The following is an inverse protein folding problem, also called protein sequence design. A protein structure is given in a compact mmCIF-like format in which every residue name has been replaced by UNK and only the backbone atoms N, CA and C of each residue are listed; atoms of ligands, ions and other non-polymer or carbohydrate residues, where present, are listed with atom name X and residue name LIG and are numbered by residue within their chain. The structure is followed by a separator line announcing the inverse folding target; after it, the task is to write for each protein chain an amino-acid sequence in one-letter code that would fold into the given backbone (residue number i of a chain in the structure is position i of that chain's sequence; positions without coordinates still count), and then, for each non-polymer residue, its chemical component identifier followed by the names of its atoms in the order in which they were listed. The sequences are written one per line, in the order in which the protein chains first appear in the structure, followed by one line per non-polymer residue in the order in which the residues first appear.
data_IF_953896065547
#
_entry.id   IF_953896065547
#
_cell.length_a   1.000
_cell.length_b   1.000
_cell.length_c   1.000
_cell.angle_alpha   90.00
_cell.angle_beta   90.00
_cell.angle_gamma   90.00
#
_symmetry.space_group_name_H-M   'P 1'
#
loop_
_entity.id
_entity.type
_entity.pdbx_description
1 polymer ?
#
# COMPACT_ATOMS: atom_id res chain seq x y z
N UNK A 1 21.19 -0.90 6.89
CA UNK A 1 21.46 0.26 6.94
C UNK A 1 20.80 0.51 8.05
N UNK A 2 21.91 1.11 9.23
CA UNK A 2 20.20 1.33 10.62
C UNK A 2 19.63 3.14 10.43
N UNK A 3 18.38 2.70 10.24
CA UNK A 3 17.76 4.49 9.83
C UNK A 3 17.54 4.90 10.92
N UNK A 4 17.91 4.68 12.15
CA UNK A 4 17.80 5.89 13.12
C UNK A 4 19.22 6.14 13.80
N UNK A 5 20.20 5.97 12.71
CA UNK A 5 21.19 6.75 12.75
C UNK A 5 21.32 7.73 12.07
N UNK A 6 20.42 8.53 12.41
CA UNK A 6 20.89 10.14 11.37
C UNK A 6 21.71 11.04 10.91
N UNK A 7 22.90 10.79 11.77
CA UNK A 7 23.99 11.34 10.72
C UNK A 7 24.25 10.82 9.27
N UNK A 8 24.18 9.62 9.00
CA UNK A 8 24.44 8.78 8.02
C UNK A 8 22.64 8.58 6.96
N UNK A 9 21.80 9.24 7.42
CA UNK A 9 20.54 8.36 6.78
C UNK A 9 19.89 10.40 6.06
N UNK A 10 20.42 10.04 4.87
CA UNK A 10 19.24 11.09 4.19
C UNK A 10 17.72 10.71 4.20
N UNK A 11 16.90 11.68 4.88
CA UNK A 11 15.08 11.44 5.32
C UNK A 11 14.72 11.45 4.16
N UNK A 12 15.13 12.26 3.24
CA UNK A 12 14.48 12.51 1.84
C UNK A 12 14.25 11.08 1.10
N UNK A 13 15.54 11.14 0.92
CA UNK A 13 16.03 9.48 -0.08
C UNK A 13 15.00 8.48 0.44
N UNK A 14 15.31 8.09 2.03
CA UNK A 14 14.43 7.35 2.60
C UNK A 14 13.49 7.30 2.26
N UNK A 15 12.80 8.54 2.97
CA UNK A 15 10.86 9.30 2.04
C UNK A 15 10.49 8.38 0.69
N UNK A 16 11.68 8.98 0.01
CA UNK A 16 11.17 8.11 -1.55
C UNK A 16 11.43 6.68 -1.55
N UNK A 17 12.28 5.84 -0.63
CA UNK A 17 12.35 4.61 -1.17
C UNK A 17 10.99 3.96 -0.30
N UNK A 18 10.41 4.07 0.60
CA UNK A 18 9.66 3.58 1.27
C UNK A 18 8.27 4.36 1.15
N UNK A 19 7.39 3.97 0.56
CA UNK A 19 5.75 4.50 0.39
C UNK A 19 4.95 3.71 1.46
N UNK A 20 3.76 5.07 1.51
CA UNK A 20 3.24 4.40 3.03
C UNK A 20 1.31 4.63 1.89
N UNK A 21 0.43 3.60 2.53
CA UNK A 21 -0.89 3.67 2.30
C UNK A 21 -1.26 3.56 3.78
N UNK A 22 -2.56 4.78 4.07
CA UNK A 22 -2.89 4.60 5.21
C UNK A 22 -4.28 3.95 5.40
N UNK A 23 -4.73 3.44 6.37
CA UNK A 23 -6.08 2.97 6.71
C UNK A 23 -6.92 3.89 5.90
N UNK A 24 -6.81 5.16 6.46
CA UNK A 24 -8.16 5.75 5.37
C UNK A 24 -7.56 6.53 4.39
N UNK A 25 -8.42 6.69 3.34
CA UNK A 25 -7.73 7.35 2.10
C UNK A 25 -7.10 8.83 2.59
N UNK A 26 -6.42 8.84 2.28
CA UNK A 26 -5.69 10.47 2.37
C UNK A 26 -4.63 11.31 1.13
N UNK A 27 -5.95 11.39 0.17
CA UNK A 27 -5.80 12.04 -1.33
C UNK A 27 -5.68 13.55 -0.62
N UNK A 28 -4.11 14.48 -1.60
CA UNK A 28 -4.03 15.79 -1.19
C UNK A 28 -5.69 16.72 -1.82
N UNK A 29 -5.68 17.77 -0.96
CA UNK A 29 -6.83 18.96 -1.36
C UNK A 29 -6.62 19.26 -2.99
N UNK A 30 -6.28 18.77 -3.95
CA UNK A 30 -5.68 19.38 -5.19
C UNK A 30 -6.38 17.84 -6.21
N UNK A 31 -5.90 18.15 -7.56
CA UNK A 31 -6.50 17.22 -8.75
C UNK A 31 -5.90 16.06 -8.37
N UNK A 32 -6.90 15.04 -9.06
CA UNK A 32 -5.97 13.85 -9.38
C UNK A 32 -4.77 13.50 -9.62
N UNK A 33 -4.29 14.65 -10.83
CA UNK A 33 -2.86 14.57 -11.53
C UNK A 33 -2.36 15.15 -10.95
N UNK A 34 -2.51 16.21 -9.77
CA UNK A 34 -1.55 16.66 -8.54
C UNK A 34 -1.48 16.25 -7.80
N UNK A 35 -2.19 14.80 -7.63
CA UNK A 35 -1.86 14.46 -6.24
C UNK A 35 -0.94 13.32 -6.86
N UNK A 36 -0.82 12.81 -7.83
CA UNK A 36 0.20 11.63 -8.24
C UNK A 36 1.37 12.59 -8.52
N UNK A 37 1.67 13.46 -9.49
CA UNK A 37 2.77 14.42 -9.87
C UNK A 37 3.73 14.80 -9.14
N UNK A 38 2.85 15.02 -7.63
CA UNK A 38 3.76 15.95 -6.45
C UNK A 38 5.50 15.18 -6.06
N UNK A 39 5.13 13.65 -5.91
CA UNK A 39 5.90 13.04 -5.48
C UNK A 39 7.61 13.36 -7.10
N UNK A 40 7.18 12.68 -8.25
CA UNK A 40 7.80 12.75 -9.26
C UNK A 40 8.29 14.55 -9.16
N UNK A 41 7.64 15.54 -9.27
CA UNK A 41 8.39 16.77 -8.97
C UNK A 41 9.30 17.22 -8.18
N UNK A 42 8.82 16.80 -6.96
CA UNK A 42 9.53 16.52 -5.78
C UNK A 42 11.19 16.58 -5.65
N UNK A 43 10.97 15.18 -6.53
CA UNK A 43 12.31 14.18 -6.54
C UNK A 43 12.77 14.78 -7.96
N UNK A 44 12.19 15.67 -8.66
CA UNK A 44 12.76 15.90 -10.30
C UNK A 44 13.16 14.31 -10.93
N UNK A 45 11.75 13.85 -11.30
CA UNK A 45 12.08 12.64 -11.83
C UNK A 45 11.94 12.68 -13.38
N UNK A 46 11.22 14.01 -13.47
CA UNK A 46 10.87 14.48 -14.79
C UNK A 46 11.31 15.86 -15.46
N UNK A 47 12.05 15.87 -16.53
CA UNK A 47 12.48 17.08 -16.85
C UNK A 47 11.63 17.93 -17.97
N UNK A 48 10.76 17.33 -18.15
CA UNK A 48 9.28 17.54 -19.23
C UNK A 48 8.15 16.72 -18.80
N UNK A 49 7.14 18.27 -19.24
CA UNK A 49 5.55 17.87 -18.80
C UNK A 49 5.36 16.18 -19.66
N UNK A 50 6.13 16.04 -20.83
CA UNK A 50 5.29 14.39 -21.20
C UNK A 50 6.10 13.40 -20.22
N UNK A 51 6.90 13.92 -19.64
CA UNK A 51 7.79 12.55 -18.79
C UNK A 51 7.25 12.53 -17.15
N UNK A 52 6.74 13.81 -17.16
CA UNK A 52 5.92 13.43 -15.84
C UNK A 52 4.26 13.01 -16.64
N UNK A 53 3.77 13.37 -17.26
CA UNK A 53 2.26 12.96 -17.61
C UNK A 53 2.49 11.69 -17.88
N UNK A 54 3.67 10.77 -18.64
CA UNK A 54 4.33 9.24 -18.66
C UNK A 54 3.85 9.09 -17.18
N UNK A 55 4.22 9.63 -16.34
CA UNK A 55 4.99 8.64 -15.04
C UNK A 55 3.25 8.48 -14.48
N UNK A 56 2.59 9.98 -14.44
CA UNK A 56 1.23 9.84 -14.38
C UNK A 56 -0.13 8.60 -14.54
N UNK A 57 -0.08 8.88 -15.71
CA UNK A 57 -0.97 7.54 -16.63
C UNK A 57 -0.64 5.98 -16.45
N UNK A 58 1.18 5.55 -16.09
CA UNK A 58 1.74 4.66 -15.58
C UNK A 58 1.52 4.57 -14.32
N UNK A 59 1.34 5.10 -13.28
CA UNK A 59 1.03 5.00 -12.14
C UNK A 59 -0.04 4.97 -11.66
N UNK A 60 -1.54 5.50 -12.52
CA UNK A 60 -2.53 5.26 -12.20
C UNK A 60 -3.18 4.05 -12.88
N UNK A 61 -2.68 3.84 -13.92
CA UNK A 61 -2.68 2.37 -14.98
C UNK A 61 -2.20 0.80 -13.62
N UNK A 62 -1.28 1.20 -13.31
CA UNK A 62 -0.74 0.09 -12.45
C UNK A 62 -1.61 0.10 -11.19
N UNK A 63 -2.53 1.23 -10.33
CA UNK A 63 -3.34 1.02 -9.37
C UNK A 63 -4.62 0.95 -10.70
N UNK A 64 -5.05 0.37 -11.15
CA UNK A 64 -6.23 -0.18 -11.98
C UNK A 64 -7.12 1.11 -11.86
N UNK A 65 -6.85 2.30 -12.12
CA UNK A 65 -7.46 3.83 -11.90
C UNK A 65 -7.52 4.27 -12.73
N UNK A 66 -6.49 4.13 -14.19
CA UNK A 66 -6.53 5.01 -15.19
C UNK A 66 -7.63 5.26 -16.56
N UNK A 67 -8.26 4.14 -16.31
CA UNK A 67 -9.94 3.62 -17.20
C UNK A 67 -10.72 5.00 -16.69
N UNK A 68 -10.73 4.94 -15.26
CA UNK A 68 -12.06 5.55 -14.46
C UNK A 68 -11.82 7.19 -14.63
N UNK A 69 -10.61 7.56 -14.34
CA UNK A 69 -10.23 8.81 -14.16
C UNK A 69 -9.19 9.48 -15.27
N UNK A 70 -9.10 9.08 -16.53
CA UNK A 70 -8.09 9.57 -17.28
C UNK A 70 -8.58 11.08 -18.09
N UNK A 71 -10.33 11.14 -18.33
CA UNK A 71 -11.13 12.17 -18.66
C UNK A 71 -11.30 13.05 -17.63
N UNK A 72 -10.65 12.97 -16.53
CA UNK A 72 -10.84 13.99 -15.26
C UNK A 72 -9.99 14.44 -14.29
N UNK A 73 -8.61 14.27 -15.18
CA UNK A 73 -7.03 14.08 -13.94
C UNK A 73 -7.36 15.37 -13.69
N UNK A 74 -8.20 16.71 -13.85
CA UNK A 74 -7.93 17.71 -12.91
C UNK A 74 -9.38 18.00 -12.18
N UNK A 75 -10.11 17.35 -12.00
CA UNK A 75 -10.82 17.06 -10.93
C UNK A 75 -10.49 17.04 -9.71
N UNK A 76 -11.30 17.42 -8.46
CA UNK A 76 -10.65 17.47 -7.46
C UNK A 76 -10.35 15.72 -6.88
N UNK A 77 -9.69 15.26 -6.16
CA UNK A 77 -9.62 14.18 -5.88
C UNK A 77 -10.34 13.58 -4.47
N UNK A 78 -11.23 14.76 -3.90
CA UNK A 78 -11.99 14.20 -2.95
C UNK A 78 -13.49 13.90 -3.81
N UNK A 79 -13.76 14.32 -4.71
CA UNK A 79 -15.11 13.92 -5.88
C UNK A 79 -14.74 12.62 -6.27
N UNK A 80 -13.52 11.36 -5.91
CA UNK A 80 -13.70 9.98 -6.45
C UNK A 80 -13.99 9.14 -5.24
N UNK A 81 -14.92 8.04 -5.37
CA UNK A 81 -15.26 7.51 -4.55
C UNK A 81 -14.06 7.06 -3.09
N UNK A 82 -14.48 6.14 -2.14
CA UNK A 82 -13.51 5.92 -1.51
C UNK A 82 -12.92 4.77 -1.61
N UNK A 83 -12.76 4.05 -2.75
CA UNK A 83 -12.17 2.85 -2.91
C UNK A 83 -11.35 3.57 -4.09
N UNK A 84 -11.84 4.58 -5.10
CA UNK A 84 -10.85 5.30 -5.79
C UNK A 84 -10.11 6.32 -4.78
N UNK A 85 -10.34 6.45 -3.54
CA UNK A 85 -9.21 7.70 -3.23
C UNK A 85 -7.98 6.45 -2.67
N UNK A 86 -8.41 5.72 -2.69
CA UNK A 86 -7.41 4.07 -2.06
C UNK A 86 -6.53 4.04 -3.37
N UNK A 87 -7.02 3.98 -4.23
CA UNK A 87 -6.45 3.58 -5.11
C UNK A 87 -5.43 4.76 -5.67
N UNK A 88 -5.71 5.84 -5.80
CA UNK A 88 -5.35 7.24 -5.91
C UNK A 88 -3.81 7.35 -4.67
N UNK A 89 -4.12 6.61 -3.83
CA UNK A 89 -3.23 6.48 -2.77
C UNK A 89 -1.65 5.64 -2.93
N UNK A 90 -2.73 4.61 -3.55
CA UNK A 90 -1.67 3.54 -4.05
C UNK A 90 -0.80 3.97 -5.35
N UNK A 91 -1.52 4.94 -6.01
CA UNK A 91 -0.90 5.40 -7.41
C UNK A 91 0.23 6.41 -7.11
N UNK A 92 -0.34 7.33 -5.99
CA UNK A 92 0.58 8.37 -5.52
C UNK A 92 1.68 7.57 -4.73
N UNK A 93 1.56 6.73 -4.02
CA UNK A 93 2.79 6.49 -3.62
C UNK A 93 3.77 5.15 -4.21
N UNK A 94 3.17 4.84 -5.41
CA UNK A 94 4.53 4.06 -6.48
C UNK A 94 5.02 5.39 -7.41
N UNK A 95 4.12 6.33 -7.51
CA UNK A 95 5.13 6.75 -8.80
C UNK A 95 6.15 7.45 -8.26
N UNK A 96 7.04 7.41 -7.23
CA UNK A 96 7.87 7.74 -7.21
C UNK A 96 9.04 6.72 -7.24
N UNK A 97 8.78 5.36 -7.63
CA UNK A 97 9.41 3.77 -7.93
C UNK A 97 9.85 3.40 -6.08
N UNK A 98 8.78 3.41 -4.85
CA UNK A 98 9.77 2.77 -3.99
C UNK A 98 10.20 1.47 -3.83
N UNK A 99 11.05 1.31 -3.14
CA UNK A 99 11.94 -0.29 -2.59
C UNK A 99 10.51 -0.83 -2.17
N UNK A 100 10.54 -0.19 -1.05
CA UNK A 100 9.20 -1.00 0.01
C UNK A 100 7.81 -0.12 -0.16
N UNK A 101 6.84 -1.00 0.21
CA UNK A 101 5.34 -0.27 0.23
C UNK A 101 4.57 -0.52 1.55
N UNK A 102 4.26 0.30 2.36
CA UNK A 102 4.04 -0.05 3.83
C UNK A 102 2.34 0.20 4.21
N UNK A 103 1.78 -1.20 4.01
CA UNK A 103 0.24 -0.64 3.95
C UNK A 103 -0.54 -0.75 5.60
N UNK A 104 -1.09 0.19 6.06
CA UNK A 104 -1.95 -0.03 7.33
C UNK A 104 -3.12 0.03 6.84
N UNK A 105 -3.64 -1.44 7.63
CA UNK A 105 -5.23 -1.79 7.33
C UNK A 105 -5.86 -1.21 6.11
N UNK A 106 -4.97 -1.11 4.59
CA UNK A 106 -5.71 -0.32 3.53
C UNK A 106 -7.04 -0.86 2.96
N UNK A 107 -7.92 -2.17 3.40
CA UNK A 107 -9.29 -2.31 2.99
C UNK A 107 -10.50 -1.87 3.90
N UNK A 108 -9.87 -1.47 5.04
CA UNK A 108 -10.50 -2.05 6.94
C UNK A 108 -12.11 -0.67 6.25
N UNK A 109 -11.60 0.52 5.82
CA UNK A 109 -12.84 1.22 5.38
C UNK A 109 -13.41 0.93 4.46
N UNK A 110 -13.47 -0.11 3.52
CA UNK A 110 -14.26 0.33 1.96
C UNK A 110 -15.27 -1.68 1.74
N UNK A 111 -16.18 -1.64 1.14
CA UNK A 111 -16.93 -2.24 0.55
C UNK A 111 -16.46 -3.53 0.46
N UNK A 112 -17.16 -4.23 -0.08
CA UNK A 112 -16.66 -5.81 -0.54
C UNK A 112 -15.78 -5.34 -1.52
N UNK A 113 -16.29 -4.97 -3.17
CA UNK A 113 -16.21 -4.63 -4.26
C UNK A 113 -14.42 -3.80 -3.93
N UNK A 114 -14.69 -2.92 -3.42
CA UNK A 114 -13.29 -1.96 -3.60
C UNK A 114 -12.35 -3.02 -2.87
N UNK A 115 -12.45 -3.45 -1.34
CA UNK A 115 -11.46 -4.41 -0.81
C UNK A 115 -10.79 -5.38 -1.63
N UNK A 116 -11.87 -6.60 -2.77
CA UNK A 116 -11.62 -7.34 -3.60
C UNK A 116 -10.34 -6.65 -4.66
N UNK A 117 -10.66 -4.87 -5.48
CA UNK A 117 -10.00 -4.54 -6.01
C UNK A 117 -8.47 -4.02 -5.56
N UNK A 118 -8.54 -3.89 -4.50
CA UNK A 118 -6.95 -3.44 -3.65
C UNK A 118 -6.44 -4.63 -3.66
N UNK A 119 -7.04 -6.20 -2.95
CA UNK A 119 -6.53 -7.16 -2.61
C UNK A 119 -5.67 -7.56 -4.38
N UNK A 120 -6.05 -7.62 -5.56
CA UNK A 120 -5.75 -7.80 -6.61
C UNK A 120 -4.28 -6.82 -6.79
N UNK A 121 -4.90 -5.57 -6.54
CA UNK A 121 -3.04 -4.48 -6.59
C UNK A 121 -2.65 -4.77 -5.86
N UNK A 122 -2.62 -5.35 -4.95
CA UNK A 122 -1.65 -5.96 -3.92
C UNK A 122 -0.88 -7.19 -4.41
N UNK A 123 -1.59 -7.98 -4.59
CA UNK A 123 -0.82 -9.12 -5.82
C UNK A 123 -0.25 -8.76 -6.73
N UNK A 124 -0.55 -7.91 -7.50
CA UNK A 124 0.23 -7.25 -8.54
C UNK A 124 1.44 -6.70 -8.07
N UNK A 125 0.99 -5.55 -7.36
CA UNK A 125 2.11 -4.89 -7.01
C UNK A 125 2.69 -5.95 -6.29
N UNK A 126 2.82 -6.73 -5.75
CA UNK A 126 3.89 -7.72 -5.06
C UNK A 126 5.16 -8.30 -5.80
N UNK A 127 4.97 -8.85 -6.98
CA UNK A 127 5.65 -8.62 -8.13
C UNK A 127 6.86 -7.79 -8.24
N UNK A 128 7.10 -6.51 -8.01
CA UNK A 128 7.60 -5.70 -8.34
C UNK A 128 8.32 -4.85 -7.28
N UNK A 129 7.46 -5.29 -5.88
CA UNK A 129 8.01 -4.37 -4.60
C UNK A 129 7.30 -5.29 -3.47
N UNK A 130 8.53 -4.70 -2.22
CA UNK A 130 8.18 -5.70 -1.52
C UNK A 130 7.39 -5.16 -0.66
N UNK A 131 6.38 -5.59 -0.07
CA UNK A 131 5.47 -5.20 0.47
C UNK A 131 4.98 -5.79 1.92
N UNK A 132 4.66 -4.55 3.53
CA UNK A 132 4.70 -4.50 4.35
C UNK A 132 3.26 -4.33 4.48
N UNK A 133 2.20 -5.33 5.27
CA UNK A 133 0.56 -4.79 5.19
C UNK A 133 0.36 -5.31 6.64
N UNK A 134 0.01 -4.63 7.49
CA UNK A 134 -1.02 -4.74 8.90
C UNK A 134 -2.25 -4.85 8.14
N UNK A 135 -2.98 -5.61 8.85
CA UNK A 135 -3.89 -6.14 8.89
C UNK A 135 -4.81 -7.27 10.24
N UNK A 136 -5.85 -6.79 10.78
CA UNK A 136 -6.67 -7.43 11.40
C UNK A 136 -7.32 -8.79 10.70
N UNK A 137 -7.98 -8.64 9.53
CA UNK A 137 -8.17 -9.95 8.31
C UNK A 137 -7.46 -10.73 8.28
N UNK A 138 -7.63 -11.95 8.97
CA UNK A 138 -6.99 -12.86 8.84
C UNK A 138 -7.07 -13.65 7.52
N UNK A 139 -8.45 -13.71 6.91
CA UNK A 139 -8.85 -14.33 5.49
C UNK A 139 -7.99 -13.33 4.24
N UNK A 140 -8.40 -11.78 4.47
CA UNK A 140 -6.99 -11.26 3.66
C UNK A 140 -5.44 -11.66 3.72
N UNK A 141 -4.98 -11.28 5.23
CA UNK A 141 -3.86 -12.25 4.99
C UNK A 141 -3.18 -13.62 4.65
N UNK A 142 -4.39 -14.49 4.87
CA UNK A 142 -4.41 -15.57 4.07
C UNK A 142 -3.83 -15.72 2.29
N UNK A 143 -5.02 -14.70 2.06
CA UNK A 143 -5.13 -14.74 0.63
C UNK A 143 -4.13 -14.27 -0.17
N UNK A 144 -3.60 -12.62 0.38
CA UNK A 144 -2.63 -12.21 -0.48
C UNK A 144 -1.00 -11.99 -0.04
N UNK A 145 -0.86 -12.87 1.51
CA UNK A 145 0.53 -12.94 1.77
C UNK A 145 1.35 -14.02 1.52
N UNK A 146 2.72 -13.83 1.39
CA UNK A 146 3.76 -14.90 1.39
C UNK A 146 4.35 -15.63 2.83
N UNK A 147 4.91 -13.88 3.58
CA UNK A 147 5.14 -14.40 4.92
C UNK A 147 4.21 -13.78 6.14
N UNK A 148 4.29 -14.65 7.29
CA UNK A 148 2.85 -13.46 8.27
C UNK A 148 3.63 -13.97 9.51
N UNK A 149 3.65 -12.68 10.07
CA UNK A 149 3.92 -11.98 11.54
C UNK A 149 3.24 -12.38 12.60
N UNK A 150 2.49 -12.77 13.33
CA UNK A 150 1.36 -13.14 14.70
C UNK A 150 2.01 -11.58 15.83
N UNK A 151 1.83 -10.29 15.64
CA UNK A 151 1.97 -9.94 17.06
C UNK A 151 0.59 -10.09 17.90
N UNK A 152 1.51 -9.80 19.26
CA UNK A 152 0.48 -9.50 20.87
C UNK A 152 1.15 -9.30 21.46
N UNK A 153 0.61 -7.99 22.41
CA UNK A 153 0.91 -7.41 22.97
C UNK A 153 2.55 -6.64 22.81
N UNK A 154 2.47 -6.05 21.24
CA UNK A 154 3.88 -5.69 20.93
C UNK A 154 5.21 -6.45 20.93
N UNK A 155 4.74 -7.61 20.85
CA UNK A 155 5.92 -8.51 20.85
C UNK A 155 5.04 -9.84 19.39
N UNK A 156 6.71 -10.36 18.69
CA UNK A 156 6.28 -10.95 17.70
C UNK A 156 6.31 -12.62 18.48
N UNK A 157 4.91 -12.88 18.18
CA UNK A 157 4.64 -14.40 19.07
C UNK A 157 5.09 -15.54 17.62
N UNK A 158 4.53 -15.36 16.68
CA UNK A 158 5.24 -15.91 15.66
C UNK A 158 5.52 -16.10 13.96
N UNK A 159 6.25 -16.28 13.52
CA UNK A 159 6.74 -15.62 12.10
C UNK A 159 6.63 -16.91 11.57
N UNK A 160 6.43 -16.99 9.69
CA UNK A 160 6.64 -18.30 9.08
C UNK A 160 6.16 -17.89 7.69
N UNK A 161 5.96 -18.93 6.89
CA UNK A 161 4.92 -18.99 5.50
C UNK A 161 3.60 -18.96 5.87
N UNK A 162 3.05 -18.26 5.37
CA UNK A 162 1.60 -18.06 5.57
C UNK A 162 0.66 -19.19 5.49
N UNK A 163 0.77 -19.93 4.71
CA UNK A 163 0.49 -21.26 4.43
C UNK A 163 0.36 -22.31 5.72
N UNK A 164 1.61 -22.38 6.43
CA UNK A 164 2.13 -23.12 7.43
C UNK A 164 1.20 -22.23 8.93
N UNK A 165 1.16 -20.89 8.77
CA UNK A 165 1.07 -20.36 10.36
C UNK A 165 -0.37 -20.70 9.90
N UNK A 166 -1.02 -20.69 8.96
CA UNK A 166 -2.78 -20.81 8.89
C UNK A 166 -3.07 -21.99 9.00
N UNK A 167 -2.44 -23.34 8.61
CA UNK A 167 -3.13 -24.37 8.05
C UNK A 167 -2.04 -25.59 9.77
N UNK A 168 -0.84 -25.25 10.36
CA UNK A 168 -0.09 -25.62 11.14
C UNK A 168 0.48 -24.98 11.98
N UNK A 169 -0.18 -23.97 12.44
CA UNK A 169 0.94 -22.87 13.25
C UNK A 169 1.59 -23.56 14.87
N UNK A 170 2.68 -23.02 15.10
CA UNK A 170 3.87 -24.08 16.24
C UNK A 170 3.27 -23.28 17.14
N UNK A 171 2.70 -21.99 17.61
CA UNK A 171 2.65 -21.48 18.64
C UNK A 171 1.03 -21.28 19.14
N UNK A 172 0.75 -21.58 20.30
CA UNK A 172 -0.79 -22.21 21.17
C UNK A 172 -1.43 -20.65 20.76
N UNK A 173 -1.12 -19.57 21.25
CA UNK A 173 -1.31 -18.45 20.95
C UNK A 173 -2.01 -17.81 19.65
N UNK A 174 -1.27 -18.43 18.57
CA UNK A 174 -1.20 -18.23 16.84
C UNK A 174 -2.12 -19.05 16.58
N UNK A 175 -2.31 -20.69 16.90
CA UNK A 175 -3.31 -21.44 16.84
C UNK A 175 -4.81 -21.06 17.46
N UNK A 176 -4.67 -20.79 18.57
CA UNK A 176 -6.17 -19.86 19.17
C UNK A 176 -6.61 -18.88 18.38
N UNK A 177 -5.65 -17.90 17.72
CA UNK A 177 -5.86 -16.75 17.44
C UNK A 177 -6.52 -16.98 15.55
N UNK A 178 -5.78 -18.40 15.42
CA UNK A 178 -6.34 -18.76 13.69
C UNK A 178 -7.56 -19.42 13.86
N UNK A 179 -7.87 -19.95 14.57
CA UNK A 179 -9.52 -21.15 14.85
C UNK A 179 -10.32 -20.01 15.67
N UNK A 180 -10.21 -18.96 16.30
CA UNK A 180 -10.92 -18.29 16.33
C UNK A 180 -11.41 -18.26 18.43
N UNK A 181 -10.70 -19.36 18.52
CA UNK A 181 -10.47 -19.45 19.84
C UNK A 181 -10.16 -18.68 21.28
N UNK A 182 -10.34 -17.25 21.11
CA UNK A 182 -10.72 -16.28 21.76
C UNK A 182 -11.23 -16.32 23.12
N UNK A 183 -10.95 -17.27 24.00
CA UNK A 183 -11.22 -17.24 25.25
C UNK A 183 -10.51 -16.08 26.47
#
# INVERSE_FOLDING_TARGET
TDIYRTQYTNVNNLRKSVGMVFQKPNPFPKSIYENIAYGPRLHRMAETKEQLDAIVEESLTKANLWKEVKDRLYDNAFGLSGGQQQRLCFARSIAVDPHVLLLDEPCSALDPISTNAIEELILELKKNYTIVIVTHNMHQAKRISDTTAYFHLGEIVEKGATKKMFENPNHRKTKAYVSGDFG
#
